data_IF_276890438704
#
_entry.id   IF_276890438704
#
_cell.length_a   1.000
_cell.length_b   1.000
_cell.length_c   1.000
_cell.angle_alpha   90.00
_cell.angle_beta   90.00
_cell.angle_gamma   90.00
#
_symmetry.space_group_name_H-M   'P 1'
#
loop_
_entity.id
_entity.type
_entity.pdbx_description
1 polymer ?
#
# COMPACT_ATOMS: atom_id res chain seq x y z
N UNK A 1 -50.03 50.19 -24.20
CA UNK A 1 -48.80 50.13 -24.85
C UNK A 1 -47.87 49.91 -23.57
N UNK A 2 -47.95 48.67 -22.97
CA UNK A 2 -46.22 48.76 -22.08
C UNK A 2 -45.43 47.44 -22.30
N UNK A 3 -43.90 47.97 -22.56
CA UNK A 3 -43.52 46.51 -23.21
C UNK A 3 -42.66 46.51 -21.93
N UNK A 4 -42.76 45.27 -21.82
CA UNK A 4 -41.91 44.52 -20.81
C UNK A 4 -40.42 44.16 -21.36
N UNK A 5 -39.36 44.71 -20.61
CA UNK A 5 -37.98 44.31 -21.43
C UNK A 5 -37.32 43.00 -20.28
N UNK A 6 -37.66 41.76 -20.46
CA UNK A 6 -37.37 41.18 -19.84
C UNK A 6 -35.71 40.67 -19.97
N UNK A 7 -35.03 40.88 -19.04
CA UNK A 7 -33.50 40.56 -18.86
C UNK A 7 -32.99 39.31 -18.57
N UNK A 8 -32.14 39.01 -19.69
CA UNK A 8 -32.19 37.46 -19.64
C UNK A 8 -30.37 37.54 -18.86
N UNK A 9 -30.28 36.81 -17.41
CA UNK A 9 -28.87 36.85 -16.46
C UNK A 9 -28.61 35.23 -17.17
N UNK A 10 -27.29 35.69 -17.98
CA UNK A 10 -26.61 34.42 -18.29
C UNK A 10 -26.00 34.20 -17.12
N UNK A 11 -26.23 32.62 -16.33
CA UNK A 11 -25.14 32.64 -15.21
C UNK A 11 -23.69 31.08 -16.20
N UNK A 12 -22.98 32.08 -15.93
CA UNK A 12 -21.56 31.85 -16.20
C UNK A 12 -20.98 31.08 -15.33
N UNK A 13 -20.94 29.08 -15.30
CA UNK A 13 -20.70 28.03 -14.63
C UNK A 13 -18.95 28.51 -15.01
N UNK A 14 -18.15 28.56 -14.18
CA UNK A 14 -16.84 28.33 -14.17
C UNK A 14 -16.53 26.92 -13.92
N UNK A 15 -16.20 26.11 -14.75
CA UNK A 15 -15.31 25.19 -14.53
C UNK A 15 -14.02 25.33 -13.81
N UNK A 16 -13.72 25.05 -12.89
CA UNK A 16 -12.45 25.19 -12.11
C UNK A 16 -11.80 23.72 -11.94
N UNK A 17 -11.39 23.41 -13.36
CA UNK A 17 -10.60 21.70 -13.26
C UNK A 17 -9.63 22.06 -12.18
N UNK A 18 -9.48 21.57 -11.17
CA UNK A 18 -8.80 21.06 -10.61
C UNK A 18 -7.45 20.28 -11.13
N UNK A 19 -6.08 21.39 -11.73
CA UNK A 19 -5.09 20.83 -11.77
C UNK A 19 -4.02 20.13 -11.02
N UNK A 20 -4.61 18.94 -10.85
CA UNK A 20 -3.73 17.94 -10.05
C UNK A 20 -2.18 17.91 -10.83
N UNK A 21 -1.65 18.96 -10.24
CA UNK A 21 -0.09 18.91 -10.32
C UNK A 21 0.57 17.35 -10.13
N UNK A 22 1.66 16.85 -11.49
CA UNK A 22 2.06 15.63 -11.75
C UNK A 22 3.30 16.27 -10.44
N UNK A 23 3.59 15.67 -9.63
CA UNK A 23 4.51 15.50 -9.08
C UNK A 23 5.78 15.53 -9.49
N UNK A 24 6.99 16.50 -10.26
CA UNK A 24 8.39 15.95 -10.75
C UNK A 24 8.78 14.59 -9.60
N UNK A 25 9.04 13.55 -10.57
CA UNK A 25 9.71 12.59 -10.06
C UNK A 25 11.16 12.58 -9.37
N UNK A 26 11.20 11.81 -7.94
CA UNK A 26 12.47 12.53 -7.01
C UNK A 26 13.67 10.79 -7.08
N UNK A 27 14.30 11.27 -8.45
CA UNK A 27 14.70 10.04 -8.82
C UNK A 27 15.99 9.35 -7.81
N UNK A 28 15.71 7.96 -7.25
CA UNK A 28 17.03 7.48 -6.46
C UNK A 28 18.20 7.23 -6.94
N UNK A 29 19.26 7.30 -6.32
CA UNK A 29 21.01 6.86 -6.54
C UNK A 29 21.52 5.96 -7.37
N UNK A 30 20.10 4.75 -8.07
CA UNK A 30 20.83 3.99 -9.08
C UNK A 30 19.99 4.48 -10.35
N UNK A 31 19.31 5.51 -10.08
CA UNK A 31 18.86 5.75 -11.77
C UNK A 31 20.29 6.24 -12.83
N UNK A 32 20.06 5.91 -13.68
CA UNK A 32 21.18 6.06 -14.75
C UNK A 32 22.79 4.79 -14.83
N UNK A 33 22.36 4.29 -13.99
CA UNK A 33 23.60 3.09 -13.79
C UNK A 33 22.80 1.76 -13.51
N UNK A 34 24.15 0.64 -14.27
CA UNK A 34 23.31 -0.46 -14.52
C UNK A 34 23.10 -1.22 -12.95
N UNK A 35 22.09 -2.01 -12.65
CA UNK A 35 22.15 -2.60 -11.15
C UNK A 35 23.50 -3.65 -11.22
N UNK A 36 23.90 -3.80 -10.13
CA UNK A 36 25.12 -4.76 -9.99
C UNK A 36 24.76 -5.86 -8.71
N UNK A 37 24.11 -5.24 -7.84
CA UNK A 37 23.47 -6.17 -6.58
C UNK A 37 21.88 -6.75 -6.97
N UNK A 38 20.92 -6.34 -7.87
CA UNK A 38 19.38 -7.07 -8.58
C UNK A 38 19.55 -7.14 -9.86
N UNK A 39 20.09 -8.45 -10.12
CA UNK A 39 20.02 -8.63 -11.58
C UNK A 39 19.14 -9.91 -12.01
N UNK A 40 18.40 -10.45 -10.96
CA UNK A 40 17.81 -11.69 -10.85
C UNK A 40 16.41 -10.75 -10.92
N UNK A 41 15.70 -10.77 -12.49
CA UNK A 41 14.34 -9.58 -12.38
C UNK A 41 13.23 -10.70 -12.19
N UNK A 42 13.49 -12.48 -12.08
CA UNK A 42 12.77 -13.05 -11.49
C UNK A 42 12.26 -13.38 -9.83
N UNK A 43 12.91 -12.54 -9.45
CA UNK A 43 13.58 -12.88 -7.72
C UNK A 43 13.48 -14.16 -7.16
N UNK A 44 14.26 -15.03 -7.94
CA UNK A 44 14.35 -16.47 -8.06
C UNK A 44 15.12 -16.76 -6.52
N UNK A 45 15.80 -16.34 -6.56
CA UNK A 45 17.59 -15.75 -4.95
C UNK A 45 17.03 -14.75 -3.97
N UNK A 46 16.89 -14.90 -3.33
CA UNK A 46 16.88 -13.69 -1.69
C UNK A 46 18.42 -13.53 -1.79
N UNK A 47 18.03 -11.71 -1.95
CA UNK A 47 19.25 -11.15 -1.09
C UNK A 47 19.20 -10.84 -0.09
N UNK A 48 20.50 -11.18 0.27
CA UNK A 48 20.57 -10.72 2.16
C UNK A 48 21.71 -9.45 2.36
N UNK A 49 21.17 -8.82 3.43
CA UNK A 49 21.92 -8.28 4.50
C UNK A 49 21.97 -8.09 5.78
N UNK A 50 22.82 -7.94 6.34
CA UNK A 50 22.81 -7.88 8.12
C UNK A 50 22.15 -6.43 8.58
N UNK A 51 20.93 -6.12 9.63
CA UNK A 51 20.43 -5.13 10.48
C UNK A 51 20.48 -5.76 11.55
N UNK A 52 20.78 -4.46 12.37
CA UNK A 52 20.94 -4.62 13.79
C UNK A 52 21.66 -5.87 14.21
N UNK A 53 22.75 -6.36 13.45
CA UNK A 53 23.41 -7.11 14.35
C UNK A 53 23.05 -8.32 13.20
N UNK A 54 21.82 -9.08 13.07
CA UNK A 54 21.33 -10.13 12.43
C UNK A 54 21.27 -10.37 10.72
N UNK A 55 21.44 -11.25 10.42
CA UNK A 55 21.21 -11.34 9.04
C UNK A 55 19.68 -11.67 8.37
N UNK A 56 19.39 -10.75 7.53
CA UNK A 56 18.46 -10.65 6.60
C UNK A 56 18.11 -11.01 5.48
N UNK A 57 17.11 -11.22 4.94
CA UNK A 57 16.94 -12.07 3.17
C UNK A 57 16.09 -11.15 2.79
N UNK A 58 15.71 -10.79 2.15
CA UNK A 58 14.30 -10.58 0.93
C UNK A 58 14.62 -10.66 -0.56
N UNK A 59 13.60 -10.66 -0.94
CA UNK A 59 13.63 -10.60 -2.73
C UNK A 59 13.11 -9.31 -3.22
N UNK A 60 13.38 -9.16 -4.54
CA UNK A 60 13.26 -7.82 -5.46
C UNK A 60 13.06 -8.72 -6.93
N UNK A 61 11.67 -8.01 -7.26
CA UNK A 61 10.99 -8.31 -8.68
C UNK A 61 11.12 -7.08 -9.25
N UNK A 62 11.70 -7.51 -10.74
CA UNK A 62 11.41 -5.67 -11.77
C UNK A 62 10.37 -5.68 -12.58
N UNK A 63 10.39 -4.77 -12.75
CA UNK A 63 8.72 -5.43 -13.85
C UNK A 63 10.08 -6.12 -15.42
N UNK A 64 9.28 -6.27 -16.44
CA UNK A 64 10.00 -7.26 -17.26
C UNK A 64 10.96 -6.28 -18.32
N UNK A 65 10.04 -5.40 -18.10
CA UNK A 65 11.19 -4.10 -19.26
C UNK A 65 11.82 -2.67 -18.22
N UNK A 66 12.34 -3.53 -17.55
CA UNK A 66 13.60 -2.67 -16.57
C UNK A 66 14.10 -1.49 -16.97
N UNK A 67 14.12 -0.42 -16.89
CA UNK A 67 14.98 0.68 -17.65
C UNK A 67 16.03 1.83 -16.83
N UNK A 68 16.79 1.20 -16.06
CA UNK A 68 17.72 2.29 -15.33
C UNK A 68 17.38 3.72 -15.14
N UNK A 69 16.78 4.03 -16.10
CA UNK A 69 16.49 5.74 -16.89
C UNK A 69 15.33 6.20 -16.32
N UNK A 70 14.37 5.06 -16.13
CA UNK A 70 12.59 5.55 -16.10
C UNK A 70 12.79 4.99 -14.31
N UNK A 71 12.59 6.22 -13.49
CA UNK A 71 12.09 6.09 -11.76
C UNK A 71 10.77 5.00 -11.90
N UNK A 72 11.13 4.33 -11.13
CA UNK A 72 9.79 3.01 -11.09
C UNK A 72 9.05 3.01 -9.58
N UNK A 73 8.16 2.86 -9.26
CA UNK A 73 7.30 3.23 -7.71
C UNK A 73 8.26 1.81 -7.03
N UNK A 74 8.34 1.95 -5.86
CA UNK A 74 8.64 0.39 -4.66
C UNK A 74 7.63 0.27 -4.04
N UNK A 75 7.30 -1.24 -4.24
CA UNK A 75 6.01 -1.70 -3.15
C UNK A 75 6.48 -2.55 -2.28
N UNK A 76 6.45 -2.79 -1.18
CA UNK A 76 6.92 -3.72 -0.15
C UNK A 76 5.50 -4.92 -0.06
N UNK A 77 6.29 -6.00 -0.13
CA UNK A 77 4.87 -7.12 -0.23
C UNK A 77 5.34 -8.03 1.41
N UNK A 78 4.38 -8.30 2.08
CA UNK A 78 4.33 -8.17 3.58
C UNK A 78 3.98 -9.66 4.15
N UNK A 79 4.53 -10.64 4.47
CA UNK A 79 3.93 -11.92 4.74
C UNK A 79 3.32 -11.80 6.32
N UNK A 80 2.31 -12.79 6.44
CA UNK A 80 1.51 -12.68 7.24
C UNK A 80 2.47 -13.93 8.58
N UNK A 81 2.09 -13.93 9.89
CA UNK A 81 2.82 -14.82 10.78
C UNK A 81 2.73 -16.22 10.46
N UNK A 82 3.79 -16.75 10.53
CA UNK A 82 4.12 -18.20 9.86
C UNK A 82 4.29 -18.39 8.66
N UNK A 83 4.49 -17.10 7.41
CA UNK A 83 4.22 -17.16 6.50
C UNK A 83 6.08 -16.93 6.19
N UNK A 84 6.56 -16.60 4.94
CA UNK A 84 7.45 -15.70 4.68
C UNK A 84 7.82 -15.52 3.15
N UNK A 85 9.06 -15.17 2.91
CA UNK A 85 8.91 -13.65 1.52
C UNK A 85 8.99 -15.21 0.31
N UNK A 86 9.22 -16.16 0.57
CA UNK A 86 8.94 -16.84 -0.81
C UNK A 86 7.57 -17.01 -0.97
N UNK A 87 6.82 -17.39 0.05
CA UNK A 87 5.67 -17.76 -0.02
C UNK A 87 4.52 -16.41 -0.90
N UNK A 88 5.09 -15.48 -0.60
CA UNK A 88 4.62 -14.27 -1.19
C UNK A 88 4.97 -14.09 -2.87
N UNK A 89 6.37 -14.57 -2.88
CA UNK A 89 6.68 -14.06 -3.96
C UNK A 89 6.27 -15.19 -5.10
N UNK A 90 5.84 -16.43 -5.13
CA UNK A 90 5.55 -17.92 -5.76
C UNK A 90 3.96 -18.03 -5.53
N UNK A 91 2.93 -17.34 -4.91
CA UNK A 91 1.74 -17.35 -4.28
C UNK A 91 1.40 -18.30 -4.07
N UNK A 92 1.91 -18.78 -2.76
CA UNK A 92 1.27 -20.13 -1.57
C UNK A 92 1.03 -19.57 -0.53
N UNK A 93 0.38 -20.37 0.09
CA UNK A 93 0.27 -20.50 1.96
C UNK A 93 -1.07 -19.00 1.64
N UNK A 94 -2.02 -19.10 0.75
CA UNK A 94 -2.79 -18.60 0.31
C UNK A 94 -2.74 -17.12 0.62
N UNK A 95 -1.26 -16.57 -0.49
CA UNK A 95 -1.27 -15.64 -1.32
C UNK A 95 -1.26 -15.72 -2.53
N UNK A 96 -2.03 -14.80 -3.70
CA UNK A 96 -1.43 -14.45 -4.90
C UNK A 96 0.00 -14.14 -4.96
N UNK A 97 0.86 -14.31 -5.78
CA UNK A 97 2.14 -14.19 -6.19
C UNK A 97 2.02 -12.36 -6.10
N UNK A 98 2.99 -11.93 -5.13
CA UNK A 98 3.26 -10.55 -4.85
C UNK A 98 1.82 -9.53 -4.54
N UNK A 99 1.00 -10.86 -4.21
CA UNK A 99 -0.39 -10.29 -3.73
C UNK A 99 -1.71 -9.89 -4.81
N UNK A 100 -1.18 -10.64 -6.14
CA UNK A 100 -1.87 -10.18 -7.42
C UNK A 100 -1.50 -9.38 -8.00
N UNK A 101 -0.82 -7.95 -7.61
CA UNK A 101 -0.81 -6.89 -7.68
C UNK A 101 0.42 -6.60 -9.31
N UNK A 102 1.91 -7.31 -9.74
CA UNK A 102 2.31 -6.99 -10.93
C UNK A 102 1.33 -7.44 -11.96
N UNK A 103 0.61 -8.60 -11.59
CA UNK A 103 -0.13 -8.60 -13.00
C UNK A 103 -1.43 -7.89 -13.19
N UNK A 104 -1.15 -7.04 -12.63
CA UNK A 104 -2.97 -5.44 -12.97
C UNK A 104 -1.67 -4.39 -13.22
N UNK A 105 -0.50 -4.28 -13.04
CA UNK A 105 0.94 -3.27 -13.30
C UNK A 105 0.97 -3.41 -15.05
N UNK A 106 0.44 -2.25 -15.82
CA UNK A 106 0.96 -1.89 -17.37
C UNK A 106 2.41 -1.72 -16.95
N UNK A 107 3.00 -1.50 -18.20
CA UNK A 107 4.59 -1.09 -18.40
C UNK A 107 4.73 -0.22 -18.03
N UNK A 108 4.12 1.21 -18.23
CA UNK A 108 3.87 2.60 -17.94
C UNK A 108 3.89 3.10 -16.52
N UNK A 109 2.91 2.15 -15.67
CA UNK A 109 2.80 1.92 -13.89
C UNK A 109 3.77 1.13 -13.46
N UNK A 110 4.81 0.42 -14.07
CA UNK A 110 5.53 -0.73 -13.67
C UNK A 110 6.06 -0.32 -12.41
N UNK A 111 6.50 -1.44 -11.71
CA UNK A 111 6.79 -1.18 -10.38
C UNK A 111 7.88 -2.32 -10.48
N UNK A 112 8.79 -1.92 -9.15
CA UNK A 112 9.88 -3.01 -8.45
C UNK A 112 9.29 -3.42 -7.25
N UNK A 113 9.24 -4.88 -7.05
CA UNK A 113 8.28 -5.25 -5.62
C UNK A 113 9.57 -6.22 -4.67
N UNK A 114 9.04 -5.54 -3.65
CA UNK A 114 10.02 -5.92 -2.29
C UNK A 114 9.13 -7.44 -1.69
N UNK A 115 9.94 -8.57 -1.31
CA UNK A 115 9.03 -9.24 -0.62
C UNK A 115 10.13 -9.76 0.68
N UNK A 116 10.15 -9.07 1.82
CA UNK A 116 11.53 -9.10 2.84
C UNK A 116 10.84 -10.26 4.07
N UNK A 117 11.64 -11.25 4.66
CA UNK A 117 11.48 -11.59 5.96
C UNK A 117 11.83 -11.40 7.20
N UNK A 118 10.87 -11.72 7.63
CA UNK A 118 10.56 -11.24 9.08
C UNK A 118 11.26 -12.41 9.98
N UNK A 119 11.73 -11.70 11.13
CA UNK A 119 12.17 -12.63 11.96
C UNK A 119 11.13 -13.74 12.33
N UNK A 120 11.64 -14.93 13.02
CA UNK A 120 11.07 -16.29 13.32
C UNK A 120 9.37 -15.68 12.88
N UNK A 121 9.35 -15.63 11.14
CA UNK A 121 8.30 -15.82 10.42
C UNK A 121 7.36 -14.56 10.86
N UNK A 122 7.30 -13.68 11.38
CA UNK A 122 6.87 -11.92 11.98
C UNK A 122 7.17 -11.18 11.45
N UNK A 123 6.28 -10.23 12.27
CA UNK A 123 6.77 -9.03 12.49
C UNK A 123 6.76 -8.11 14.10
N UNK A 124 7.40 -8.75 14.63
CA UNK A 124 7.54 -8.36 16.16
C UNK A 124 7.70 -7.22 16.20
N UNK A 125 8.85 -6.40 15.66
CA UNK A 125 9.06 -5.32 15.53
C UNK A 125 9.77 -4.07 17.13
N UNK A 126 10.39 -5.66 17.91
CA UNK A 126 10.86 -5.19 19.24
C UNK A 126 11.91 -4.13 18.53
N UNK A 127 12.04 -3.00 19.73
CA UNK A 127 13.01 -1.80 19.80
C UNK A 127 12.57 -0.84 18.41
N UNK A 128 11.97 -1.52 17.60
CA UNK A 128 11.91 -0.78 15.93
C UNK A 128 12.78 -1.57 14.72
N UNK A 129 13.30 -3.03 15.05
CA UNK A 129 14.45 -3.34 14.74
C UNK A 129 13.72 -4.19 13.38
N UNK A 130 12.67 -4.43 12.80
CA UNK A 130 11.61 -4.16 11.42
C UNK A 130 12.10 -3.45 11.01
N UNK A 131 11.37 -2.35 11.55
CA UNK A 131 11.84 -0.81 10.55
C UNK A 131 12.91 -0.63 10.43
N UNK A 132 14.00 -1.27 11.10
CA UNK A 132 15.50 -0.59 10.83
C UNK A 132 15.52 -1.44 9.33
N UNK A 133 15.19 -2.75 9.43
CA UNK A 133 15.20 -3.29 8.53
C UNK A 133 14.87 -3.30 6.99
N UNK A 134 13.61 -2.92 7.04
CA UNK A 134 12.92 -2.41 5.81
C UNK A 134 13.02 -1.23 5.14
N UNK A 135 14.02 -0.08 6.22
CA UNK A 135 14.21 0.78 5.59
C UNK A 135 15.82 0.70 5.37
N UNK A 136 16.83 -0.35 5.24
CA UNK A 136 17.82 -0.79 5.15
C UNK A 136 17.69 -1.46 3.63
N UNK A 137 16.58 -2.38 3.87
CA UNK A 137 16.21 -2.81 1.88
C UNK A 137 15.91 -1.56 1.34
N UNK A 138 15.42 -0.53 1.91
CA UNK A 138 15.06 0.16 0.62
C UNK A 138 15.99 1.18 0.27
N UNK A 139 16.80 1.33 1.31
CA UNK A 139 18.22 2.30 1.18
C UNK A 139 19.02 1.22 -0.04
N UNK A 140 19.55 0.36 0.12
CA UNK A 140 19.95 -1.09 -0.88
C UNK A 140 19.25 -0.83 -1.88
N UNK A 141 17.72 -1.19 -1.56
CA UNK A 141 17.33 -1.15 -3.30
C UNK A 141 17.91 0.06 -4.33
N UNK A 142 17.18 1.33 -3.86
CA UNK A 142 17.69 3.04 -4.06
C UNK A 142 18.96 3.05 -4.84
N UNK A 143 19.90 2.44 -3.88
CA UNK A 143 21.11 2.38 -4.48
C UNK A 143 21.49 1.91 -5.77
N UNK A 144 20.42 0.83 -5.73
CA UNK A 144 21.10 -0.30 -7.34
C UNK A 144 20.17 -0.08 -8.38
N UNK A 145 18.94 0.41 -7.91
CA UNK A 145 17.79 0.08 -9.20
C UNK A 145 17.16 2.18 -8.98
N UNK A 146 16.61 2.05 -9.92
CA UNK A 146 16.01 3.64 -10.44
C UNK A 146 14.55 3.64 -9.91
N UNK A 147 14.63 4.45 -8.82
CA UNK A 147 13.39 4.39 -8.07
C UNK A 147 12.52 6.02 -7.50
N UNK A 148 11.55 6.41 -8.05
CA UNK A 148 10.93 7.34 -7.59
C UNK A 148 10.90 7.45 -6.36
N UNK A 149 11.54 8.41 -5.46
CA UNK A 149 11.01 8.15 -3.84
C UNK A 149 10.05 8.75 -3.65
N UNK A 150 9.05 9.58 -4.21
CA UNK A 150 7.86 10.15 -3.59
C UNK A 150 6.68 8.48 -3.83
N UNK A 151 7.12 7.69 -4.65
CA UNK A 151 6.56 6.42 -5.03
C UNK A 151 6.38 5.37 -4.02
N UNK A 152 6.86 4.99 -2.82
CA UNK A 152 7.20 4.06 -2.24
C UNK A 152 5.61 3.62 -1.23
N UNK A 153 5.92 2.61 -1.19
CA UNK A 153 4.85 2.04 -1.21
C UNK A 153 4.28 0.78 -0.30
N UNK A 154 3.50 0.54 0.82
CA UNK A 154 3.81 -1.23 1.20
C UNK A 154 2.43 -1.50 1.61
N UNK A 155 2.15 -3.33 1.11
CA UNK A 155 1.12 -3.86 1.62
C UNK A 155 1.44 -4.98 2.31
N UNK A 156 0.32 -5.53 2.59
CA UNK A 156 0.40 -6.72 3.71
C UNK A 156 -0.98 -7.93 4.19
N UNK A 157 -0.88 -8.50 4.76
CA UNK A 157 -1.99 -9.06 5.17
C UNK A 157 -1.62 -9.91 6.48
N UNK A 158 -2.61 -9.39 7.91
CA UNK A 158 -2.39 -9.80 8.91
C UNK A 158 -1.55 -9.06 9.78
N UNK A 159 -0.16 -10.19 10.13
CA UNK A 159 1.13 -9.87 10.55
C UNK A 159 1.55 -8.74 9.75
N UNK A 160 1.73 -8.76 8.74
CA UNK A 160 2.46 -7.94 7.36
C UNK A 160 1.60 -6.76 7.02
N UNK A 161 0.33 -6.73 7.05
CA UNK A 161 -0.85 -5.52 7.22
C UNK A 161 -0.10 -4.62 8.15
N UNK A 162 -0.05 -5.06 9.71
CA UNK A 162 0.11 -4.58 10.49
C UNK A 162 1.59 -3.91 10.77
N UNK A 163 2.23 -4.56 10.12
CA UNK A 163 3.76 -4.15 9.56
C UNK A 163 3.96 -2.90 8.39
N UNK A 164 3.18 -3.00 7.47
CA UNK A 164 2.62 -2.04 6.92
C UNK A 164 2.20 -1.08 7.29
N UNK A 165 1.69 -0.95 8.05
CA UNK A 165 0.68 0.31 9.45
C UNK A 165 2.15 0.96 9.90
N UNK A 166 2.55 -0.14 10.59
CA UNK A 166 3.93 0.15 11.22
C UNK A 166 5.09 1.26 10.49
N UNK A 167 5.19 0.67 9.21
CA UNK A 167 6.05 1.50 8.46
C UNK A 167 5.44 2.58 8.35
N UNK A 168 4.16 2.83 7.97
CA UNK A 168 3.27 4.15 7.41
C UNK A 168 3.75 5.19 8.68
N UNK A 169 3.54 4.28 10.00
CA UNK A 169 3.45 5.40 11.23
C UNK A 169 5.60 5.84 11.46
N UNK A 170 5.92 5.07 11.31
CA UNK A 170 7.65 5.29 11.51
C UNK A 170 8.38 6.23 10.74
N UNK A 171 7.84 6.16 9.35
CA UNK A 171 8.32 6.52 7.92
C UNK A 171 7.59 7.00 6.93
N UNK A 172 6.78 7.87 7.76
CA UNK A 172 5.62 8.43 7.01
C UNK A 172 5.81 9.70 5.90
N UNK A 173 6.81 10.02 6.20
CA UNK A 173 7.77 11.07 4.98
C UNK A 173 8.41 10.58 4.18
N UNK A 174 8.31 9.44 4.37
CA UNK A 174 8.88 8.25 3.30
C UNK A 174 8.06 7.74 2.51
N UNK A 175 7.07 7.27 2.79
CA UNK A 175 5.95 6.09 2.60
C UNK A 175 4.82 6.99 1.76
N UNK A 176 4.60 6.78 0.34
CA UNK A 176 3.46 7.28 -0.11
C UNK A 176 2.31 7.10 0.15
N UNK A 177 2.19 5.52 0.23
CA UNK A 177 0.91 5.09 1.19
C UNK A 177 0.93 3.45 1.36
N UNK A 178 -0.09 3.47 1.78
CA UNK A 178 -0.19 1.95 2.56
C UNK A 178 -1.60 1.14 1.77
N UNK A 179 -1.31 -0.46 1.91
CA UNK A 179 -2.63 -1.06 1.67
C UNK A 179 -2.85 -1.62 2.69
N UNK A 180 -3.65 -1.89 3.61
CA UNK A 180 -3.44 -2.59 5.40
C UNK A 180 -4.65 -3.48 5.25
N UNK A 181 -4.53 -4.83 4.73
CA UNK A 181 -5.54 -6.20 4.57
C UNK A 181 -5.40 -6.68 6.36
N UNK A 182 -6.37 -6.26 6.69
CA UNK A 182 -6.87 -6.95 8.02
C UNK A 182 -5.75 -7.56 9.24
N UNK A 183 -5.17 -6.14 9.60
CA UNK A 183 -4.04 -5.58 10.34
C UNK A 183 -4.58 -5.02 11.75
N UNK A 184 -4.01 -5.14 12.78
CA UNK A 184 -4.23 -5.10 13.88
C UNK A 184 -2.68 -3.84 14.81
N UNK A 185 -3.30 -2.25 15.17
CA UNK A 185 -1.93 -1.79 15.79
C UNK A 185 -1.27 -2.16 16.67
N UNK A 186 -1.69 -2.97 18.10
CA UNK A 186 -0.50 -3.53 18.97
C UNK A 186 0.14 -4.77 18.34
N UNK A 187 0.13 -5.13 17.39
CA UNK A 187 1.14 -6.24 17.01
C UNK A 187 2.60 -5.87 16.71
N UNK A 188 3.08 -4.93 15.54
CA UNK A 188 4.25 -4.55 14.94
C UNK A 188 4.44 -3.03 15.56
N UNK A 189 3.72 -2.69 16.57
CA UNK A 189 3.42 -1.14 17.04
C UNK A 189 3.14 0.03 16.07
N UNK A 190 3.24 1.06 16.64
CA UNK A 190 3.42 2.33 15.80
C UNK A 190 4.33 3.83 16.59
N UNK A 191 5.71 3.95 16.29
CA UNK A 191 6.49 5.24 16.95
C UNK A 191 5.76 6.15 16.17
N UNK A 192 5.67 7.40 16.96
CA UNK A 192 5.20 8.92 16.25
C UNK A 192 3.81 8.54 15.83
N UNK A 193 3.94 8.51 14.56
CA UNK A 193 2.84 8.48 13.20
C UNK A 193 1.56 9.52 13.36
N UNK A 194 2.24 10.62 13.55
CA UNK A 194 1.60 11.94 13.06
C UNK A 194 1.57 12.32 11.85
N UNK A 195 2.60 12.06 10.57
CA UNK A 195 2.47 12.23 9.41
C UNK A 195 1.52 11.80 8.42
N UNK A 196 0.55 12.64 7.63
CA UNK A 196 -0.32 11.97 7.06
C UNK A 196 0.48 11.05 5.89
N UNK A 197 -0.29 10.10 5.47
CA UNK A 197 0.28 8.96 4.67
C UNK A 197 -0.91 8.00 4.46
N UNK A 198 -1.09 8.31 2.93
CA UNK A 198 -2.52 7.95 1.88
C UNK A 198 -2.78 6.38 2.61
N UNK A 199 -3.78 5.69 3.24
CA UNK A 199 -4.12 4.59 3.80
C UNK A 199 -5.40 4.05 3.20
N UNK A 200 -5.47 3.10 2.87
CA UNK A 200 -6.22 1.65 2.16
C UNK A 200 -6.06 0.91 3.26
N UNK A 201 -7.40 0.68 3.72
CA UNK A 201 -7.38 -0.27 4.98
C UNK A 201 -8.54 -1.13 4.53
N UNK A 202 -8.18 -2.93 4.82
CA UNK A 202 -9.44 -3.63 4.14
C UNK A 202 -9.94 -4.65 4.97
N UNK A 203 -11.08 -5.10 5.84
CA UNK A 203 -10.84 -5.93 6.85
C UNK A 203 -12.53 -6.88 6.85
N UNK A 204 -12.40 -7.99 7.27
CA UNK A 204 -13.71 -8.30 7.70
C UNK A 204 -14.15 -8.57 8.53
N UNK A 205 -15.52 -8.26 8.49
CA UNK A 205 -16.68 -7.68 9.68
C UNK A 205 -16.88 -9.23 10.60
N UNK A 206 -16.13 -10.17 9.99
CA UNK A 206 -16.59 -11.36 10.83
C UNK A 206 -14.98 -11.93 11.72
N UNK A 207 -13.66 -11.18 11.51
CA UNK A 207 -12.77 -12.02 11.17
C UNK A 207 -12.47 -12.00 12.79
N UNK A 208 -12.09 -13.34 12.75
CA UNK A 208 -11.84 -14.41 14.20
C UNK A 208 -10.88 -13.80 14.68
N UNK A 209 -9.65 -14.15 14.11
CA UNK A 209 -8.34 -13.76 14.43
C UNK A 209 -7.91 -12.66 14.59
N UNK A 210 -8.07 -11.34 13.88
CA UNK A 210 -8.07 -10.19 14.25
C UNK A 210 -9.44 -9.29 14.12
N UNK A 211 -10.24 -8.76 15.54
CA UNK A 211 -10.97 -8.60 15.09
C UNK A 211 -11.10 -6.98 14.62
N UNK A 212 -11.92 -6.81 13.44
CA UNK A 212 -12.28 -5.26 12.69
C UNK A 212 -11.81 -4.38 13.56
N UNK A 213 -12.63 -4.33 14.75
CA UNK A 213 -12.16 -3.41 15.67
C UNK A 213 -10.55 -2.46 15.89
N UNK A 214 -9.76 -3.06 15.59
CA UNK A 214 -8.05 -3.02 15.54
C UNK A 214 -7.97 -2.42 13.82
N UNK A 215 -8.32 -3.04 12.66
CA UNK A 215 -8.75 -2.37 11.60
C UNK A 215 -9.18 -0.96 11.80
N UNK A 216 -10.40 -0.77 12.00
CA UNK A 216 -11.09 0.89 12.63
C UNK A 216 -10.01 1.46 12.91
N UNK A 217 -9.87 1.42 14.04
CA UNK A 217 -8.44 2.06 14.65
C UNK A 217 -7.46 2.30 13.86
N UNK A 218 -6.50 1.68 13.03
CA UNK A 218 -6.15 2.31 12.46
C UNK A 218 -6.10 2.94 10.94
N UNK A 219 -7.71 2.92 10.63
CA UNK A 219 -8.06 3.52 10.04
C UNK A 219 -8.04 4.96 10.18
N UNK A 220 -8.84 5.18 12.05
CA UNK A 220 -9.28 6.38 11.85
C UNK A 220 -7.86 7.19 12.74
N UNK A 221 -6.88 6.38 12.73
CA UNK A 221 -5.78 7.23 12.60
C UNK A 221 -5.44 7.95 11.56
N UNK A 222 -5.51 7.52 10.33
CA UNK A 222 -5.26 8.02 9.16
C UNK A 222 -5.95 8.84 8.75
N UNK A 223 -7.40 8.77 8.55
CA UNK A 223 -8.21 9.95 8.47
C UNK A 223 -8.31 11.12 9.79
N UNK A 224 -7.87 10.97 10.76
CA UNK A 224 -7.10 12.50 11.97
C UNK A 224 -5.76 12.89 11.01
N UNK A 225 -5.01 12.24 10.81
CA UNK A 225 -3.80 12.94 10.58
C UNK A 225 -3.75 13.58 9.04
N UNK A 226 -4.55 12.73 8.48
CA UNK A 226 -4.72 13.71 6.60
C UNK A 226 -6.08 14.72 6.80
N UNK A 227 -6.41 14.83 8.14
CA UNK A 227 -7.09 16.04 8.14
C UNK A 227 -8.61 15.58 7.28
N UNK A 228 -8.88 14.45 7.06
CA UNK A 228 -10.33 13.99 5.93
C UNK A 228 -11.09 14.29 7.34
N UNK A 229 -12.71 14.35 6.21
CA UNK A 229 -13.58 14.70 7.34
C UNK A 229 -14.38 13.39 7.99
N UNK A 230 -14.61 14.04 9.40
CA UNK A 230 -15.43 12.31 9.82
C UNK A 230 -16.53 11.69 9.38
N UNK A 231 -16.41 10.44 9.45
CA UNK A 231 -17.29 9.45 8.53
C UNK A 231 -17.51 7.99 9.08
N UNK A 232 -18.90 7.70 9.11
CA UNK A 232 -19.29 6.23 9.98
C UNK A 232 -19.15 5.71 8.14
N UNK A 233 -18.25 4.50 7.96
CA UNK A 233 -18.40 3.84 6.95
C UNK A 233 -19.61 2.82 7.14
N UNK A 234 -20.29 2.62 6.51
CA UNK A 234 -21.46 1.41 6.12
C UNK A 234 -20.44 -0.08 5.96
N UNK A 235 -20.79 -0.50 6.42
CA UNK A 235 -20.57 -2.57 6.30
C UNK A 235 -21.50 -3.14 5.73
N UNK A 236 -20.99 -4.11 4.82
CA UNK A 236 -21.71 -4.66 4.19
C UNK A 236 -22.92 -5.94 5.10
N UNK A 237 -24.07 -6.11 4.79
CA UNK A 237 -24.93 -7.38 5.44
C UNK A 237 -24.56 -8.57 4.62
N UNK A 238 -25.11 -9.62 6.31
CA UNK A 238 -24.59 -11.04 5.49
C UNK A 238 -25.07 -11.41 4.39
N UNK A 239 -23.75 -12.01 3.66
CA UNK A 239 -24.10 -12.14 2.06
C UNK A 239 -23.90 -10.91 1.10
N UNK A 240 -23.84 -10.04 1.36
CA UNK A 240 -23.65 -8.87 0.74
C UNK A 240 -22.20 -8.91 0.20
N UNK A 241 -22.08 -8.23 -0.71
CA UNK A 241 -20.37 -7.39 -1.37
C UNK A 241 -19.82 -6.57 -0.86
N UNK A 242 -18.52 -6.34 -0.76
CA UNK A 242 -17.47 -5.26 -0.12
C UNK A 242 -18.59 -4.45 -0.23
N UNK A 243 -17.84 -3.30 0.64
CA UNK A 243 -18.64 -1.79 1.03
C UNK A 243 -17.31 -1.16 1.07
N UNK A 244 -16.76 -0.13 0.09
CA UNK A 244 -15.82 0.36 -0.50
C UNK A 244 -16.70 2.11 0.08
N UNK A 245 -15.50 2.57 1.04
CA UNK A 245 -15.94 3.82 1.58
C UNK A 245 -14.67 5.01 0.97
N UNK A 246 -14.78 6.14 0.57
CA UNK A 246 -13.31 6.68 -0.21
C UNK A 246 -13.81 7.91 1.18
N UNK A 247 -12.65 8.51 2.24
CA UNK A 247 -13.08 9.44 2.80
C UNK A 247 -13.13 10.83 1.88
N UNK A 248 -13.50 12.19 2.80
CA UNK A 248 -13.43 13.51 1.53
C UNK A 248 -12.91 14.26 2.65
N UNK A 249 -12.03 15.41 2.56
CA UNK A 249 -10.98 16.48 2.91
C UNK A 249 -9.90 16.41 3.27
N UNK A 250 -9.15 14.64 2.92
CA UNK A 250 -7.82 14.65 2.86
C UNK A 250 -6.79 15.01 2.11
N UNK A 251 -7.19 16.13 1.25
CA UNK A 251 -5.61 16.85 0.48
C UNK A 251 -4.98 15.62 -0.23
N UNK A 252 -3.89 15.79 -0.43
CA UNK A 252 -3.19 14.68 -1.08
C UNK A 252 -2.73 13.32 -1.05
N UNK A 253 -3.38 13.15 0.95
CA UNK A 253 -3.56 11.91 1.27
C UNK A 253 -4.66 11.12 2.04
N UNK A 254 -5.57 10.69 0.91
CA UNK A 254 -6.22 10.29 0.61
C UNK A 254 -6.76 9.01 1.81
N UNK A 255 -7.94 8.74 2.70
CA UNK A 255 -8.27 7.18 2.97
C UNK A 255 -9.44 6.98 2.47
N UNK A 256 -9.22 5.20 2.09
CA UNK A 256 -10.44 4.61 1.88
C UNK A 256 -10.67 3.31 2.58
N UNK A 257 -11.19 2.86 2.85
CA UNK A 257 -12.08 2.02 3.81
C UNK A 257 -12.60 1.07 2.92
N UNK A 258 -12.18 -0.49 2.97
CA UNK A 258 -12.93 -1.33 2.47
C UNK A 258 -13.60 -2.95 3.53
N UNK A 259 -14.89 -2.91 3.78
CA UNK A 259 -15.08 -3.64 4.52
C UNK A 259 -15.77 -4.73 3.89
N UNK A 260 -15.51 -6.37 4.48
CA UNK A 260 -16.38 -6.88 3.68
C UNK A 260 -16.51 -8.24 4.60
N UNK A 261 -18.14 -8.95 3.90
CA UNK A 261 -18.59 -9.82 4.68
C UNK A 261 -17.81 -11.11 4.75
N UNK A 262 -16.76 -11.74 5.61
CA UNK A 262 -16.05 -12.74 5.72
C UNK A 262 -14.89 -12.41 6.97
N UNK A 263 -14.33 -13.87 7.12
CA UNK A 263 -13.29 -13.73 8.14
C UNK A 263 -12.36 -13.11 7.52
N UNK A 264 -10.67 -14.30 8.61
CA UNK A 264 -9.59 -13.40 8.24
C UNK A 264 -8.81 -14.01 6.90
N UNK A 265 -8.93 -13.32 5.91
CA UNK A 265 -8.41 -13.73 4.82
C UNK A 265 -7.40 -12.68 3.99
N UNK A 266 -6.46 -12.83 3.13
CA UNK A 266 -6.07 -12.04 2.15
C UNK A 266 -6.39 -11.97 0.90
N UNK A 267 -7.23 -13.23 0.73
CA UNK A 267 -8.60 -12.64 -0.54
C UNK A 267 -9.96 -13.05 -0.60
N UNK A 268 -10.61 -12.09 -0.09
CA UNK A 268 -12.28 -12.22 0.16
C UNK A 268 -12.50 -12.09 -1.57
N UNK A 269 -13.60 -12.38 -1.75
CA UNK A 269 -14.12 -12.77 -3.02
C UNK A 269 -15.92 -12.51 -2.56
N UNK A 270 -16.12 -11.30 -3.29
CA UNK A 270 -17.89 -11.05 -3.12
C UNK A 270 -18.72 -12.12 -3.91
N UNK A 271 -19.33 -12.24 -3.56
CA UNK A 271 -20.63 -12.92 -3.58
C UNK A 271 -21.09 -12.93 -5.29
N UNK A 272 -21.10 -13.87 -5.72
CA UNK A 272 -21.12 -13.84 -7.74
C UNK A 272 -19.77 -13.52 -8.14
N UNK A 273 -18.58 -13.54 -7.66
CA UNK A 273 -17.72 -13.33 -8.98
C UNK A 273 -16.61 -14.59 -8.68
N UNK A 274 -15.45 -14.64 -9.24
CA UNK A 274 -14.54 -15.68 -9.18
C UNK A 274 -13.31 -14.65 -8.69
N UNK A 275 -12.99 -14.04 -8.41
CA UNK A 275 -11.50 -13.55 -8.18
C UNK A 275 -11.55 -12.19 -7.35
N UNK A 276 -10.53 -12.12 -6.70
CA UNK A 276 -10.57 -11.82 -5.43
C UNK A 276 -10.36 -10.27 -5.25
N UNK A 277 -11.22 -9.21 -4.71
CA UNK A 277 -11.00 -8.00 -5.10
C UNK A 277 -9.88 -7.13 -4.58
N UNK A 278 -9.19 -7.51 -3.49
CA UNK A 278 -8.12 -7.06 -2.59
C UNK A 278 -6.73 -6.80 -3.28
N UNK A 279 -6.78 -7.87 -4.59
CA UNK A 279 -5.36 -7.06 -5.76
C UNK A 279 -5.73 -5.80 -6.11
N UNK A 280 -7.16 -5.97 -7.08
CA UNK A 280 -7.70 -4.78 -7.77
C UNK A 280 -7.76 -3.35 -6.75
N UNK A 281 -8.18 -3.55 -5.46
CA UNK A 281 -8.43 -2.42 -5.02
C UNK A 281 -7.07 -2.38 -4.00
N UNK A 282 -6.15 -2.40 -3.79
CA UNK A 282 -4.63 -2.23 -3.42
C UNK A 282 -4.14 -1.46 -4.52
N UNK A 283 -4.13 -2.12 -6.07
CA UNK A 283 -3.69 -2.02 -7.53
C UNK A 283 -4.25 -0.37 -7.58
N UNK A 284 -5.34 -0.17 -7.66
CA UNK A 284 -5.85 1.17 -8.12
C UNK A 284 -5.82 2.05 -6.81
N UNK A 285 -5.56 1.80 -5.89
CA UNK A 285 -5.42 2.82 -4.90
C UNK A 285 -3.82 3.10 -4.75
N UNK A 286 -2.81 1.95 -5.53
CA UNK A 286 -1.50 2.52 -5.66
C UNK A 286 -1.08 3.57 -6.78
N UNK A 287 -2.28 3.24 -8.00
CA UNK A 287 -2.04 3.74 -9.57
C UNK A 287 -2.54 5.22 -9.55
N UNK A 288 -3.20 5.29 -8.61
CA UNK A 288 -3.40 6.89 -8.55
C UNK A 288 -2.50 8.09 -8.14
N UNK A 289 -1.28 7.88 -7.76
CA UNK A 289 -0.45 8.54 -7.71
C UNK A 289 0.84 8.56 -8.56
N UNK A 290 1.23 9.91 -9.12
CA UNK A 290 2.38 9.80 -10.20
C UNK A 290 3.38 11.00 -9.73
#
# INVERSE_FOLDING_TARGET
MTRYFGQIFSAAVLLVAALHGVSAATPSKGCGNAPKLITDAAATTPLKLTSNGKNREFYVKLPANYDNTHPYRLIFTLHALGGNAQQVTVGTGGYLPWYGIPALANDTLGAVYIAPNGLNNGWANQGGEDITFLKSVMDTVEADLCIDQNLRFSTGFSYGAAMSYSLACSLGKQIRAVAVLSGNPQISGCTGGTEPVAYYGQHGTKDSVLPIAGGRQMRDRFVKNNGCAAKQPAEPAAGGKHIKTAYEGCGEYPVVWNAFDGDHTPQPVDPGTSGTFSAVESWAFFEQFT
#
